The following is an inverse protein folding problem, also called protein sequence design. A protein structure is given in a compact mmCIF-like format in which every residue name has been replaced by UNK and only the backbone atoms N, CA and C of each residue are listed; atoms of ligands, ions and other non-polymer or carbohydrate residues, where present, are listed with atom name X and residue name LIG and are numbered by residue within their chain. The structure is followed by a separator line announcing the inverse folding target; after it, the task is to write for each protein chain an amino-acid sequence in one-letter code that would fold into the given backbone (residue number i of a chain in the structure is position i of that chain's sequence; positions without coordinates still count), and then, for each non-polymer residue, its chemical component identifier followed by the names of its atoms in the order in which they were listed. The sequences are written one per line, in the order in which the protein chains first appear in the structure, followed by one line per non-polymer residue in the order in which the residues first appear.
data_IF_874247543744
#
_entry.id   IF_874247543744
#
_cell.length_a   1.000
_cell.length_b   1.000
_cell.length_c   1.000
_cell.angle_alpha   90.00
_cell.angle_beta   90.00
_cell.angle_gamma   90.00
#
_symmetry.space_group_name_H-M   'P 1'
#
loop_
_entity.id
_entity.type
_entity.pdbx_description
1 polymer ?
#
# COMPACT_ATOMS: atom_id res chain seq x y z
N UNK A 1 -11.31 -18.48 -8.75
CA UNK A 1 -10.21 -17.81 -7.73
C UNK A 1 -10.55 -17.49 -6.55
N UNK A 2 -9.61 -18.24 -5.17
CA UNK A 2 -9.56 -17.46 -4.42
C UNK A 2 -8.28 -16.57 -3.78
N UNK A 3 -8.32 -15.78 -2.96
CA UNK A 3 -7.31 -15.19 -1.77
C UNK A 3 -7.03 -15.42 -1.21
N UNK A 4 -6.06 -15.71 -0.08
CA UNK A 4 -5.65 -15.60 1.08
C UNK A 4 -5.10 -14.85 1.53
N UNK A 5 -4.52 -15.15 2.83
CA UNK A 5 -3.00 -14.35 3.46
C UNK A 5 -2.82 -13.34 3.06
N UNK A 6 -3.97 -12.50 2.63
CA UNK A 6 -4.19 -10.87 2.68
C UNK A 6 -3.50 -10.29 3.92
N UNK A 7 -2.49 -9.52 3.48
CA UNK A 7 -1.25 -9.06 4.98
C UNK A 7 -0.52 -8.02 4.34
N UNK A 8 -0.29 -7.22 5.26
CA UNK A 8 1.01 -6.23 5.47
C UNK A 8 2.14 -6.68 6.64
N UNK A 9 2.81 -7.63 5.72
CA UNK A 9 3.67 -8.25 6.85
C UNK A 9 4.73 -7.06 7.28
N UNK A 10 5.29 -7.18 8.87
CA UNK A 10 6.19 -6.59 9.65
C UNK A 10 7.75 -6.49 8.70
N UNK A 11 8.29 -7.53 8.31
CA UNK A 11 9.19 -7.47 7.78
C UNK A 11 9.34 -6.91 6.52
N UNK A 12 8.10 -6.55 6.02
CA UNK A 12 8.44 -6.02 4.23
C UNK A 12 8.04 -4.89 4.69
N UNK A 13 7.97 -4.20 6.28
CA UNK A 13 7.84 -2.50 6.22
C UNK A 13 9.23 -1.88 6.51
N UNK A 14 9.60 -0.73 5.35
CA UNK A 14 10.99 -0.27 5.50
C UNK A 14 10.52 0.70 5.24
N UNK A 15 11.52 1.72 6.50
CA UNK A 15 11.04 3.33 6.27
C UNK A 15 11.94 4.23 5.14
N UNK A 16 11.64 5.09 4.54
CA UNK A 16 12.56 5.64 3.62
C UNK A 16 12.51 7.30 4.18
N UNK A 17 13.31 7.64 3.42
CA UNK A 17 14.25 9.08 4.06
C UNK A 17 14.50 9.29 5.66
N UNK A 18 14.44 10.47 6.21
CA UNK A 18 15.43 10.10 7.56
C UNK A 18 15.18 11.76 8.08
N UNK A 19 15.28 11.77 9.39
CA UNK A 19 15.27 13.10 10.09
C UNK A 19 16.35 14.09 9.59
N UNK A 20 17.39 14.26 8.60
CA UNK A 20 18.42 14.66 8.77
C UNK A 20 18.71 14.62 7.22
N UNK A 21 17.54 14.18 6.21
CA UNK A 21 17.57 14.15 4.95
C UNK A 21 16.00 15.44 4.51
N UNK A 22 16.30 15.89 3.06
CA UNK A 22 15.27 16.88 2.52
C UNK A 22 14.65 15.93 1.55
N UNK A 23 15.29 14.91 1.52
CA UNK A 23 14.05 13.59 0.44
C UNK A 23 12.81 12.91 0.81
N UNK A 24 12.24 12.63 0.31
CA UNK A 24 10.89 12.21 0.42
C UNK A 24 11.10 11.25 1.59
N UNK A 25 9.67 11.54 2.50
CA UNK A 25 10.21 10.44 3.76
C UNK A 25 8.74 10.20 3.84
N UNK A 26 8.69 8.66 4.77
CA UNK A 26 7.20 7.66 4.26
C UNK A 26 8.09 6.38 4.65
N UNK A 27 7.10 5.10 4.00
CA UNK A 27 6.98 3.83 4.42
C UNK A 27 7.26 3.28 3.49
N UNK A 28 7.95 2.16 2.72
CA UNK A 28 7.84 1.15 2.20
C UNK A 28 6.90 0.05 2.66
N UNK A 29 6.15 -0.17 2.08
CA UNK A 29 5.25 -1.79 2.35
C UNK A 29 4.77 -2.68 1.39
N UNK A 30 4.81 -3.62 1.74
CA UNK A 30 4.63 -4.88 0.15
C UNK A 30 3.04 -5.68 1.25
N UNK A 31 2.02 -5.42 0.38
CA UNK A 31 0.30 -5.97 0.29
C UNK A 31 0.79 -7.33 -0.17
N UNK A 32 0.93 -8.01 0.47
CA UNK A 32 1.05 -10.07 0.14
C UNK A 32 -0.21 -10.39 0.71
N UNK A 33 -0.50 -11.13 -0.46
CA UNK A 33 -1.30 -12.20 -0.09
C UNK A 33 -1.35 -13.48 -1.02
N UNK A 34 -2.09 -14.77 -1.37
CA UNK A 34 -1.83 -15.82 -1.84
C UNK A 34 -2.98 -15.94 -2.90
N UNK A 35 -2.80 -16.24 -4.25
CA UNK A 35 -3.84 -16.56 -4.96
C UNK A 35 -3.76 -18.17 -5.47
N UNK A 36 -4.76 -18.45 -5.16
CA UNK A 36 -5.65 -20.22 -5.94
C UNK A 36 -6.44 -20.11 -6.54
N UNK A 37 -6.12 -21.16 -7.71
CA UNK A 37 -7.18 -21.54 -8.81
C UNK A 37 -7.27 -23.01 -8.99
N UNK A 38 -8.18 -23.43 -8.53
CA UNK A 38 -8.79 -24.89 -8.73
C UNK A 38 -8.62 -25.16 -10.26
N UNK A 39 -7.79 -26.54 -10.44
CA UNK A 39 -8.15 -27.43 -11.51
C UNK A 39 -9.86 -27.49 -12.01
N UNK A 40 -10.38 -26.96 -13.33
CA UNK A 40 -11.90 -27.68 -13.53
C UNK A 40 -11.63 -29.01 -14.24
N UNK A 41 -12.45 -29.58 -13.60
CA UNK A 41 -12.41 -31.36 -13.09
C UNK A 41 -12.93 -31.62 -15.04
N UNK A 42 -13.31 -30.72 -16.31
CA UNK A 42 -13.80 -31.05 -17.67
C UNK A 42 -12.34 -30.17 -18.28
N UNK A 43 -11.27 -30.41 -18.06
CA UNK A 43 -10.37 -29.49 -18.17
C UNK A 43 -9.85 -29.28 -19.63
N UNK A 44 -10.54 -29.17 -20.83
CA UNK A 44 -10.55 -28.58 -22.17
C UNK A 44 -11.56 -27.66 -22.87
N UNK A 45 -13.01 -28.14 -21.88
CA UNK A 45 -14.48 -27.58 -22.41
C UNK A 45 -15.21 -25.99 -21.75
N UNK A 46 -14.46 -26.51 -20.22
CA UNK A 46 -15.18 -25.61 -19.27
C UNK A 46 -14.56 -23.83 -18.82
N UNK A 47 -13.84 -23.80 -20.23
CA UNK A 47 -13.34 -22.54 -20.47
C UNK A 47 -11.67 -22.29 -20.42
N UNK A 48 -10.98 -21.51 -20.82
CA UNK A 48 -9.87 -21.17 -20.74
C UNK A 48 -9.41 -19.49 -19.92
N UNK A 49 -10.49 -19.09 -19.32
CA UNK A 49 -9.95 -17.82 -18.43
C UNK A 49 -10.59 -18.02 -17.03
N UNK A 50 -10.01 -17.19 -16.18
CA UNK A 50 -10.23 -16.60 -14.88
C UNK A 50 -10.75 -15.57 -15.09
N UNK A 51 -11.70 -15.45 -13.95
CA UNK A 51 -12.03 -14.50 -13.51
C UNK A 51 -11.61 -13.45 -12.30
N UNK A 52 -11.04 -12.33 -12.59
CA UNK A 52 -9.71 -11.60 -11.73
C UNK A 52 -10.28 -10.75 -11.15
N UNK A 53 -9.87 -10.93 -9.63
CA UNK A 53 -10.42 -10.13 -8.87
C UNK A 53 -10.11 -8.65 -9.21
N UNK A 54 -11.12 -7.98 -8.63
CA UNK A 54 -10.56 -6.51 -9.02
C UNK A 54 -10.34 -5.67 -7.82
N UNK A 55 -9.03 -5.51 -7.71
CA UNK A 55 -8.24 -4.53 -6.53
C UNK A 55 -9.02 -4.20 -6.16
N UNK A 56 -8.89 -3.52 -4.97
CA UNK A 56 -9.38 -1.98 -4.41
C UNK A 56 -8.41 -1.50 -3.42
N UNK A 57 -7.68 -0.20 -3.62
CA UNK A 57 -6.63 0.36 -2.95
C UNK A 57 -7.15 1.85 -2.49
N UNK A 58 -7.90 1.30 -1.75
CA UNK A 58 -8.73 2.46 -0.91
C UNK A 58 -7.51 3.39 0.39
N UNK A 59 -7.59 4.50 -0.64
CA UNK A 59 -6.72 5.61 0.37
C UNK A 59 -7.63 6.13 1.01
N UNK A 60 -7.85 7.46 1.71
CA UNK A 60 -7.51 8.44 2.38
C UNK A 60 -6.72 9.23 2.94
N UNK A 61 -6.33 10.32 3.04
CA UNK A 61 -5.55 11.09 2.92
C UNK A 61 -5.76 12.70 3.86
N UNK A 62 -6.10 12.61 4.57
CA UNK A 62 -6.02 13.36 5.78
C UNK A 62 -5.21 14.90 5.63
N UNK A 63 -5.05 16.15 5.47
CA UNK A 63 -3.87 17.03 5.75
C UNK A 63 -4.42 17.97 6.91
N UNK A 64 -3.23 18.54 7.59
CA UNK A 64 -3.37 19.59 8.53
C UNK A 64 -1.95 20.48 8.65
N UNK A 65 -2.52 21.60 8.63
CA UNK A 65 -1.42 22.43 9.14
C UNK A 65 -1.73 23.12 10.31
N UNK A 66 -0.24 24.06 10.73
CA UNK A 66 -0.33 24.14 12.39
C UNK A 66 -0.19 25.38 12.23
N UNK A 67 -1.38 25.97 13.18
CA UNK A 67 -1.60 27.07 13.86
C UNK A 67 -0.79 27.53 14.74
N UNK A 68 0.01 28.60 14.71
CA UNK A 68 1.29 29.38 15.15
C UNK A 68 0.64 29.77 16.90
N UNK A 69 -0.74 30.29 16.43
CA UNK A 69 -1.26 31.25 17.92
C UNK A 69 -2.01 30.45 18.57
N UNK A 70 -2.62 29.66 18.22
CA UNK A 70 -3.55 28.38 19.52
C UNK A 70 -2.49 27.29 19.04
N UNK A 71 -1.13 26.78 18.69
CA UNK A 71 -0.65 26.07 19.10
C UNK A 71 -1.20 24.35 18.51
N UNK A 72 -1.64 24.44 17.68
CA UNK A 72 -2.35 23.37 17.68
C UNK A 72 -2.62 22.84 15.78
N UNK A 73 -2.73 21.62 15.85
CA UNK A 73 -2.85 21.03 14.08
C UNK A 73 -4.38 21.52 13.91
N UNK A 74 -4.59 21.63 12.65
CA UNK A 74 -6.06 22.54 12.53
C UNK A 74 -5.94 21.28 11.11
N UNK A 75 -7.17 20.80 11.12
CA UNK A 75 -7.92 20.08 9.91
C UNK A 75 -8.04 21.10 8.58
N UNK A 76 -7.11 20.69 7.46
CA UNK A 76 -7.23 21.16 6.08
C UNK A 76 -8.18 20.91 5.52
N UNK A 77 -8.59 19.46 5.36
CA UNK A 77 -9.44 18.79 4.42
C UNK A 77 -8.42 17.26 4.14
N UNK A 78 -9.60 16.37 3.33
CA UNK A 78 -9.35 14.99 2.89
C UNK A 78 -9.32 14.71 1.65
N UNK A 79 -8.54 13.80 0.54
CA UNK A 79 -9.10 13.09 -0.52
C UNK A 79 -9.54 12.16 -0.39
N UNK A 80 -10.41 11.31 -0.47
CA UNK A 80 -10.37 9.62 -0.41
C UNK A 80 -10.66 8.97 -1.98
N UNK A 81 -9.95 8.05 -2.71
CA UNK A 81 -9.81 7.44 -3.45
C UNK A 81 -9.22 6.25 -3.45
N UNK A 82 -10.24 5.36 -4.50
CA UNK A 82 -9.56 3.88 -5.18
C UNK A 82 -8.17 4.48 -5.99
N UNK A 83 -7.42 4.17 -5.39
CA UNK A 83 -6.23 4.66 -6.48
C UNK A 83 -5.58 3.41 -7.57
N UNK A 84 -6.39 2.06 -7.38
CA UNK A 84 -6.64 1.19 -8.31
C UNK A 84 -7.39 1.61 -9.73
N UNK A 85 -8.39 1.92 -9.55
CA UNK A 85 -9.27 2.33 -10.25
C UNK A 85 -8.86 3.79 -11.21
N UNK A 86 -8.43 4.73 -9.95
CA UNK A 86 -8.26 5.97 -10.45
C UNK A 86 -6.87 6.28 -11.44
N UNK A 87 -5.72 5.20 -11.05
CA UNK A 87 -4.65 5.15 -11.78
C UNK A 87 -3.86 3.44 -12.01
N UNK A 88 -4.83 2.74 -12.68
CA UNK A 88 -4.25 1.32 -12.74
C UNK A 88 -3.13 1.21 -13.26
N UNK A 89 -2.13 2.33 -14.02
CA UNK A 89 -1.28 1.76 -14.66
C UNK A 89 0.08 2.05 -14.18
N UNK A 90 -0.14 2.58 -12.49
CA UNK A 90 0.86 3.01 -12.00
C UNK A 90 2.23 2.26 -11.16
N UNK A 91 3.46 2.42 -10.92
CA UNK A 91 4.20 1.18 -10.76
C UNK A 91 3.73 0.74 -9.51
N UNK A 92 3.49 0.89 -8.67
CA UNK A 92 2.48 0.20 -7.87
C UNK A 92 1.70 -1.11 -8.24
N UNK A 93 0.81 -0.67 -9.21
CA UNK A 93 0.07 -1.70 -9.66
C UNK A 93 0.43 -2.37 -10.61
N UNK A 94 1.53 -2.46 -11.42
CA UNK A 94 1.96 -2.83 -13.05
C UNK A 94 2.17 -4.33 -12.32
N UNK A 95 2.53 -5.14 -11.66
CA UNK A 95 2.68 -6.46 -11.22
C UNK A 95 1.18 -7.14 -11.40
N UNK A 96 0.47 -6.69 -10.94
CA UNK A 96 -1.11 -6.63 -10.74
C UNK A 96 -1.66 -6.54 -12.17
N UNK A 97 -1.40 -5.76 -12.62
CA UNK A 97 -2.90 -5.25 -14.04
C UNK A 97 -1.50 -6.18 -14.96
N UNK A 98 -0.26 -6.45 -15.18
CA UNK A 98 0.51 -6.45 -16.52
C UNK A 98 1.28 -7.96 -16.35
N UNK A 99 1.21 -8.42 -15.03
CA UNK A 99 2.46 -9.28 -15.34
C UNK A 99 2.24 -10.53 -14.21
N UNK A 100 0.93 -10.69 -13.10
CA UNK A 100 0.51 -11.05 -11.93
C UNK A 100 0.55 -12.77 -12.23
N UNK A 101 0.11 -13.53 -14.10
CA UNK A 101 0.46 -14.36 -13.81
C UNK A 101 1.96 -15.42 -14.46
N UNK A 102 2.68 -14.36 -15.28
CA UNK A 102 3.74 -14.15 -15.95
C UNK A 102 4.98 -14.43 -14.81
N UNK A 103 4.51 -14.09 -14.14
CA UNK A 103 5.80 -13.33 -12.41
C UNK A 103 5.20 -14.36 -11.50
N UNK A 104 3.92 -15.67 -11.55
CA UNK A 104 3.56 -16.39 -10.17
C UNK A 104 4.36 -17.18 -10.03
N UNK A 105 4.71 -17.31 -8.50
CA UNK A 105 5.34 -18.32 -7.95
C UNK A 105 5.47 -18.89 -6.95
N UNK A 106 5.11 -20.49 -6.73
CA UNK A 106 5.13 -20.68 -5.42
C UNK A 106 5.55 -20.49 -4.24
N UNK A 107 5.88 -21.46 -3.28
CA UNK A 107 5.73 -21.16 -1.52
C UNK A 107 6.97 -21.11 -1.70
N UNK A 108 8.08 -21.69 -2.66
CA UNK A 108 9.69 -21.67 -2.87
C UNK A 108 10.33 -20.82 -4.14
N UNK A 109 9.06 -19.77 -4.06
CA UNK A 109 9.52 -18.69 -5.15
C UNK A 109 10.07 -19.63 -6.87
N UNK A 110 9.51 -20.29 -7.02
CA UNK A 110 9.31 -21.16 -8.00
C UNK A 110 8.61 -21.68 -8.64
N UNK A 111 8.30 -20.70 -9.79
CA UNK A 111 7.30 -20.94 -10.79
C UNK A 111 7.55 -22.61 -11.52
N UNK A 112 5.92 -23.52 -11.61
CA UNK A 112 6.17 -24.36 -12.53
C UNK A 112 6.99 -24.60 -14.08
N UNK A 113 8.15 -25.78 -14.23
CA UNK A 113 8.71 -25.05 -15.60
C UNK A 113 7.73 -25.12 -17.11
N UNK A 114 6.78 -25.54 -16.86
CA UNK A 114 6.10 -25.33 -18.52
C UNK A 114 5.57 -23.68 -18.53
N UNK A 115 4.75 -23.25 -16.92
CA UNK A 115 4.85 -21.72 -16.79
C UNK A 115 5.36 -20.77 -16.99
N UNK A 116 6.97 -20.79 -16.72
CA UNK A 116 8.12 -20.23 -16.79
C UNK A 116 8.99 -20.47 -18.02
N UNK A 117 8.01 -20.98 -19.02
CA UNK A 117 8.65 -21.07 -20.41
C UNK A 117 7.15 -20.37 -21.26
N UNK A 118 6.05 -20.03 -20.75
CA UNK A 118 5.65 -19.05 -21.23
C UNK A 118 5.89 -17.72 -21.94
N UNK A 119 5.65 -16.68 -22.46
CA UNK A 119 6.29 -15.73 -22.83
C UNK A 119 5.13 -14.48 -22.86
N UNK A 120 4.25 -14.69 -22.28
CA UNK A 120 2.91 -13.75 -22.00
C UNK A 120 2.01 -13.85 -21.05
N UNK A 121 1.39 -12.95 -20.33
CA UNK A 121 0.60 -12.97 -19.10
C UNK A 121 -0.79 -13.62 -19.63
N UNK A 122 -1.23 -13.48 -20.75
CA UNK A 122 -2.64 -14.29 -21.53
C UNK A 122 -2.27 -16.02 -21.46
N UNK A 123 -1.26 -16.24 -22.16
CA UNK A 123 -0.45 -17.78 -21.99
C UNK A 123 -0.33 -18.07 -20.61
N UNK A 124 0.08 -17.38 -19.74
CA UNK A 124 0.12 -17.87 -18.16
C UNK A 124 -1.28 -17.97 -17.25
N UNK A 125 -1.72 -16.80 -18.05
CA UNK A 125 -3.55 -16.97 -17.67
C UNK A 125 -4.16 -18.15 -17.93
N UNK A 126 -4.12 -18.51 -19.22
CA UNK A 126 -4.92 -19.82 -19.72
C UNK A 126 -4.37 -21.59 -19.08
N UNK A 127 -2.86 -21.11 -18.65
CA UNK A 127 -2.21 -22.25 -18.33
C UNK A 127 -2.90 -22.50 -16.77
N UNK A 128 -2.63 -21.48 -16.02
CA UNK A 128 -3.48 -21.67 -14.71
C UNK A 128 -4.64 -22.25 -14.65
N UNK A 129 -5.81 -21.39 -15.88
CA UNK A 129 -6.92 -21.81 -15.88
C UNK A 129 -6.86 -23.05 -15.89
N UNK A 130 -6.25 -23.89 -16.81
CA UNK A 130 -6.33 -25.03 -17.25
C UNK A 130 -6.33 -26.49 -16.11
N UNK A 131 -4.51 -26.25 -15.52
CA UNK A 131 -4.11 -26.96 -14.79
C UNK A 131 -4.39 -26.55 -12.91
N UNK A 132 -4.69 -25.47 -12.56
CA UNK A 132 -4.48 -24.89 -11.54
C UNK A 132 -3.24 -24.50 -10.84
N UNK A 133 -2.95 -23.47 -9.96
CA UNK A 133 -1.76 -22.83 -9.51
C UNK A 133 -2.16 -22.41 -8.51
N UNK A 134 -1.60 -22.20 -7.38
CA UNK A 134 -1.18 -21.39 -6.21
C UNK A 134 -0.24 -20.69 -6.05
N UNK A 135 -0.06 -18.99 -6.03
CA UNK A 135 1.07 -18.68 -5.90
C UNK A 135 1.24 -17.36 -5.34
N UNK A 136 2.03 -17.11 -4.58
CA UNK A 136 2.29 -15.40 -3.74
C UNK A 136 2.55 -14.41 -4.80
N UNK A 137 2.03 -13.43 -4.23
CA UNK A 137 2.04 -12.51 -4.87
C UNK A 137 1.90 -10.85 -3.98
N UNK A 138 2.91 -9.82 -4.04
CA UNK A 138 3.29 -8.68 -3.16
C UNK A 138 2.92 -7.87 -3.89
N UNK A 139 2.16 -6.88 -3.48
CA UNK A 139 1.96 -5.24 -4.51
C UNK A 139 3.10 -4.30 -3.88
N UNK A 140 3.85 -3.70 -3.96
CA UNK A 140 5.16 -2.43 -3.67
C UNK A 140 4.32 -1.62 -3.38
N UNK A 141 4.25 -0.63 -2.35
CA UNK A 141 3.68 0.72 -2.20
C UNK A 141 4.67 1.90 -1.56
N UNK A 142 4.84 2.51 -1.80
CA UNK A 142 5.74 3.92 -1.45
C UNK A 142 5.35 5.31 -1.64
N UNK A 143 4.58 5.39 -0.99
CA UNK A 143 3.68 6.33 -0.12
C UNK A 143 4.49 7.58 0.79
N UNK A 144 5.45 8.50 0.28
CA UNK A 144 6.09 9.33 0.68
C UNK A 144 5.88 10.24 0.73
N UNK A 145 6.68 11.33 1.69
CA UNK A 145 6.03 13.43 1.87
C UNK A 145 6.75 13.79 1.62
N UNK A 146 7.04 14.92 0.84
CA UNK A 146 8.00 15.75 0.57
C UNK A 146 8.35 16.37 1.41
N UNK A 147 9.66 16.49 2.60
CA UNK A 147 10.12 17.48 3.89
C UNK A 147 9.70 18.59 3.79
N UNK A 148 10.04 19.62 2.34
CA UNK A 148 10.41 20.88 2.43
C UNK A 148 8.96 21.34 1.58
N UNK A 149 7.68 20.86 1.36
CA UNK A 149 6.50 21.00 1.09
C UNK A 149 5.86 20.39 -0.40
N UNK A 150 4.86 20.78 -0.73
CA UNK A 150 4.63 20.13 -2.06
C UNK A 150 3.75 17.82 -2.02
N UNK A 151 3.82 17.53 -3.00
CA UNK A 151 2.91 16.45 -3.22
C UNK A 151 4.06 14.96 -3.41
N UNK A 152 5.03 15.09 -2.50
CA UNK A 152 6.52 14.22 -2.91
C UNK A 152 6.15 12.44 -2.43
N UNK A 153 4.63 12.20 -3.11
CA UNK A 153 4.52 10.97 -3.25
C UNK A 153 3.25 10.44 -2.58
N UNK A 154 2.26 9.14 -3.62
CA UNK A 154 0.98 8.51 -2.67
C UNK A 154 0.02 9.76 -3.53
N UNK A 155 -0.88 8.83 -2.86
CA UNK A 155 -2.07 8.72 -4.36
C UNK A 155 -2.87 10.34 -4.44
N UNK A 156 -2.19 11.64 -3.44
CA UNK A 156 -3.21 12.35 -3.61
C UNK A 156 -2.07 13.76 -3.64
N UNK A 157 -2.50 15.28 -3.89
CA UNK A 157 -2.16 16.01 -3.92
C UNK A 157 -1.89 16.74 -2.89
N UNK A 158 -0.97 17.63 -2.37
CA UNK A 158 -1.16 17.82 -1.08
C UNK A 158 -1.96 19.16 -0.95
N UNK A 159 -3.22 19.03 0.15
CA UNK A 159 -3.60 20.11 0.54
C UNK A 159 -2.79 21.48 1.35
N UNK A 160 -1.29 21.20 1.47
CA UNK A 160 -0.61 21.93 2.55
C UNK A 160 0.77 22.01 1.85
N UNK A 161 0.60 23.30 1.01
CA UNK A 161 2.43 23.42 0.47
C UNK A 161 3.12 23.81 1.54
N UNK A 162 3.32 24.78 2.98
CA UNK A 162 4.03 24.71 3.28
C UNK A 162 5.10 23.41 4.54
N UNK A 163 5.96 23.60 4.85
CA UNK A 163 6.98 23.09 5.30
C UNK A 163 6.67 22.52 7.13
N UNK A 164 5.88 22.99 7.60
CA UNK A 164 5.02 22.64 8.92
C UNK A 164 3.84 21.89 8.28
N UNK A 165 3.52 20.61 8.71
CA UNK A 165 2.57 20.41 8.37
C UNK A 165 2.20 19.15 8.86
N UNK A 166 1.18 18.18 8.46
CA UNK A 166 0.81 17.04 8.88
C UNK A 166 -0.06 15.90 8.10
N UNK A 167 0.15 14.96 7.68
CA UNK A 167 -0.47 13.93 6.57
C UNK A 167 -0.53 12.34 7.48
N UNK A 168 -2.30 12.04 7.49
CA UNK A 168 -2.50 11.05 7.87
C UNK A 168 -2.81 10.27 6.69
N UNK A 169 -2.33 9.54 6.12
CA UNK A 169 -3.24 7.95 5.37
C UNK A 169 -3.55 7.39 5.75
N UNK A 170 -5.05 6.81 5.60
CA UNK A 170 -5.77 5.41 6.38
C UNK A 170 -5.77 4.83 4.89
N UNK A 171 -5.28 3.03 4.89
CA UNK A 171 -5.04 2.68 4.04
C UNK A 171 -6.38 1.38 3.99
N UNK A 172 -7.22 0.94 3.17
CA UNK A 172 -7.80 -0.17 3.45
C UNK A 172 -7.56 -0.95 2.11
N UNK A 173 -6.96 -1.84 2.26
CA UNK A 173 -6.23 -2.74 0.26
C UNK A 173 -7.39 -4.28 0.77
N UNK A 174 -7.83 -4.50 -0.51
CA UNK A 174 -8.13 -5.80 -0.74
C UNK A 174 -8.89 -6.03 -1.94
N UNK A 175 -9.84 -6.87 -2.34
CA UNK A 175 -10.47 -6.80 -3.01
C UNK A 175 -12.21 -7.49 -3.35
N UNK A 176 -12.53 -6.22 -4.60
CA UNK A 176 -13.99 -6.75 -4.31
C UNK A 176 -14.82 -8.11 -4.25
N UNK A 177 -15.70 -8.15 -3.03
CA UNK A 177 -16.04 -9.06 -3.23
C UNK A 177 -15.26 -9.97 -2.23
N UNK A 178 -14.43 -9.32 -1.28
CA UNK A 178 -13.87 -10.30 -0.44
C UNK A 178 -13.95 -9.72 1.38
N UNK A 179 -14.34 -10.46 1.95
CA UNK A 179 -14.15 -9.56 3.21
C UNK A 179 -12.81 -9.51 3.93
N UNK A 180 -12.21 -10.16 3.97
CA UNK A 180 -10.50 -10.30 4.03
C UNK A 180 -9.89 -8.50 3.38
N UNK A 181 -9.61 -7.56 4.44
CA UNK A 181 -8.46 -6.49 3.88
C UNK A 181 -7.61 -6.43 4.95
N UNK A 182 -6.70 -5.79 4.53
CA UNK A 182 -5.36 -5.11 4.68
C UNK A 182 -5.42 -3.97 5.23
N UNK A 183 -5.45 -3.34 6.47
CA UNK A 183 -5.40 -2.18 6.79
C UNK A 183 -3.77 -1.76 7.48
N UNK A 184 -3.90 -0.57 7.31
CA UNK A 184 -2.77 0.12 7.75
C UNK A 184 -2.85 2.00 8.21
N UNK A 185 -2.35 2.28 8.59
CA UNK A 185 -2.35 4.08 8.80
C UNK A 185 -0.83 4.58 8.94
N UNK A 186 -0.38 5.65 7.74
CA UNK A 186 0.97 6.49 8.33
C UNK A 186 0.44 7.70 8.47
N UNK A 187 1.47 8.14 9.41
CA UNK A 187 1.29 9.02 10.14
C UNK A 187 2.83 9.90 9.84
N UNK A 188 2.71 11.03 9.01
CA UNK A 188 3.86 12.02 8.58
C UNK A 188 3.81 13.16 8.95
N UNK A 189 4.85 13.88 9.64
CA UNK A 189 5.00 15.29 10.49
C UNK A 189 5.95 15.88 9.86
N UNK A 190 6.07 17.40 9.64
CA UNK A 190 7.32 18.19 9.28
C UNK A 190 6.75 19.49 10.25
N UNK A 191 7.99 19.88 10.47
CA UNK A 191 8.11 21.28 11.48
C UNK A 191 8.99 22.18 10.73
N UNK A 192 9.14 23.13 10.36
CA UNK A 192 9.91 23.82 9.83
C UNK A 192 10.42 23.07 9.09
N UNK A 193 10.45 22.27 8.08
CA UNK A 193 10.94 21.26 7.02
C UNK A 193 12.06 20.57 7.75
N UNK A 194 11.84 20.10 9.08
CA UNK A 194 12.29 18.62 9.40
C UNK A 194 10.85 17.78 9.66
N UNK A 195 11.45 16.67 9.52
CA UNK A 195 10.50 15.08 10.04
C UNK A 195 10.44 15.63 11.07
N UNK A 196 9.61 15.37 12.26
CA UNK A 196 9.11 15.49 13.07
C UNK A 196 8.31 14.01 13.80
N UNK A 197 7.52 13.58 12.66
CA UNK A 197 6.70 11.97 12.71
C UNK A 197 6.91 11.53 11.71
N UNK A 198 7.20 9.68 11.35
CA UNK A 198 7.56 8.99 10.70
C UNK A 198 7.17 7.73 11.83
N UNK A 199 5.38 7.45 11.17
CA UNK A 199 4.91 6.69 12.17
C UNK A 199 4.28 5.76 11.04
N UNK A 200 4.25 4.35 11.53
CA UNK A 200 3.19 3.73 10.41
C UNK A 200 2.74 2.88 11.52
N UNK A 201 1.01 2.46 11.57
CA UNK A 201 0.61 1.85 12.66
C UNK A 201 -0.12 0.59 11.52
N UNK A 202 -0.10 -0.89 12.12
CA UNK A 202 -0.82 -1.89 11.28
C UNK A 202 -2.28 -1.63 12.01
N UNK A 203 -3.58 -2.48 11.04
CA UNK A 203 -4.31 -2.00 11.42
C UNK A 203 -5.75 -1.09 11.42
N UNK A 204 -6.50 -1.12 12.12
CA UNK A 204 -7.41 -0.10 11.62
C UNK A 204 -6.83 0.98 13.37
N UNK A 205 -7.06 2.33 13.37
CA UNK A 205 -6.97 2.42 14.01
C UNK A 205 -7.83 3.80 14.01
N UNK A 206 -8.90 4.27 15.74
CA UNK A 206 -9.46 5.33 15.45
C UNK A 206 -9.00 6.69 15.30
N UNK A 207 -9.25 7.82 14.65
CA UNK A 207 -9.34 8.93 14.66
C UNK A 207 -8.61 9.65 15.89
N UNK A 208 -9.78 9.59 16.37
CA UNK A 208 -9.34 9.99 18.12
C UNK A 208 -7.82 9.79 19.01
N UNK A 209 -7.32 8.70 18.12
CA UNK A 209 -6.17 8.48 18.66
C UNK A 209 -5.04 8.55 18.12
N UNK A 210 -5.18 8.67 16.75
CA UNK A 210 -4.01 9.11 15.83
C UNK A 210 -3.88 11.13 15.83
N UNK A 211 -5.52 11.54 16.34
CA UNK A 211 -5.32 13.03 16.46
C UNK A 211 -4.77 13.55 18.05
N UNK A 212 -4.91 12.71 18.86
CA UNK A 212 -4.39 12.88 20.70
C UNK A 212 -3.23 13.03 20.66
N UNK A 213 -2.97 14.41 21.49
CA UNK A 213 -1.47 15.03 21.60
C UNK A 213 -0.31 14.20 22.04
N UNK A 214 -0.63 13.67 22.97
CA UNK A 214 0.19 12.65 23.59
C UNK A 214 0.63 11.15 22.91
N UNK A 215 -0.15 11.04 21.87
CA UNK A 215 0.25 10.36 21.26
C UNK A 215 1.17 10.75 19.94
N UNK A 216 0.96 11.49 19.47
CA UNK A 216 1.59 13.16 18.86
C UNK A 216 3.24 12.83 19.45
N UNK A 217 3.50 13.07 20.55
CA UNK A 217 4.23 13.81 21.33
C UNK A 217 5.27 12.41 21.79
N UNK A 218 4.47 10.99 21.95
CA UNK A 218 5.35 9.73 21.63
C UNK A 218 5.79 9.42 20.64
N UNK A 219 4.89 9.60 19.25
CA UNK A 219 6.01 9.22 17.73
C UNK A 219 6.62 10.03 17.83
N UNK A 220 6.77 12.00 17.94
CA UNK A 220 8.09 12.45 17.97
C UNK A 220 9.43 12.09 18.58
N UNK A 221 8.84 11.35 19.94
CA UNK A 221 10.20 10.99 21.26
C UNK A 221 10.56 9.77 20.57
N UNK A 222 9.86 8.79 19.84
CA UNK A 222 10.36 7.97 19.22
C UNK A 222 11.26 8.04 17.87
N UNK A 223 10.87 8.95 17.12
CA UNK A 223 12.03 9.32 15.53
C UNK A 223 13.27 9.67 16.32
N UNK A 224 12.85 10.89 16.96
CA UNK A 224 14.24 11.59 18.00
C UNK A 224 15.06 10.04 18.39
N UNK A 225 14.70 9.62 18.90
CA UNK A 225 15.55 8.47 19.59
C UNK A 225 15.75 7.11 19.15
N UNK A 226 15.33 7.01 17.69
CA UNK A 226 15.73 5.53 17.36
C UNK A 226 14.67 4.67 17.53
N UNK A 227 13.80 4.33 18.75
CA UNK A 227 13.09 3.82 19.02
C UNK A 227 11.79 3.61 17.74
N UNK A 228 11.44 3.48 16.39
CA UNK A 228 10.63 3.07 15.79
C UNK A 228 9.99 1.67 15.96
#
# INVERSE_FOLDING_TARGET
MTISNLSIPSERIDMVGGRLTTAPAGHHFDLSFRVEVKPRMLGRISGEDIECPVLQWNERIEWFDYDSATQKWRFVGDNSKDMYEYKPTSHTFRVWHSYRYLLATDVTNNPPAELKALSSDEEAKRWIARNGFAWNLAIRDVPAMGILGGSGGGGGDSLVTGDTRRRVIYFDLGFSGHAQRARCVQILETQQGQLTICHLIRGEIQKATVDHPDNLERWRFQLRTGHQ
#
